data_IF_818240021865
#
_entry.id   IF_818240021865
#
_cell.length_a   1.000
_cell.length_b   1.000
_cell.length_c   1.000
_cell.angle_alpha   90.00
_cell.angle_beta   90.00
_cell.angle_gamma   90.00
#
_symmetry.space_group_name_H-M   'P 1'
#
loop_
_entity.id
_entity.type
_entity.pdbx_description
1 polymer ?
#
# COMPACT_ATOMS: atom_id res chain seq x y z
N UNK A 1 -26.97 22.04 -25.69
CA UNK A 1 -26.67 22.12 -26.90
C UNK A 1 -25.32 21.71 -27.44
N UNK A 2 -24.59 22.18 -27.12
CA UNK A 2 -23.01 22.15 -27.12
C UNK A 2 -21.96 20.52 -26.91
N UNK A 3 -22.89 20.19 -25.93
CA UNK A 3 -22.50 18.55 -24.96
C UNK A 3 -23.14 17.86 -25.88
N UNK A 4 -24.03 17.46 -26.75
CA UNK A 4 -24.21 17.00 -27.90
C UNK A 4 -23.73 17.05 -29.85
N UNK A 5 -22.88 18.54 -29.86
CA UNK A 5 -21.78 18.45 -30.94
C UNK A 5 -20.61 17.68 -30.54
N UNK A 6 -20.36 18.16 -29.28
CA UNK A 6 -19.19 17.08 -28.85
C UNK A 6 -18.53 15.75 -28.91
N UNK A 7 -20.33 15.32 -28.74
CA UNK A 7 -20.24 13.91 -28.50
C UNK A 7 -20.40 13.37 -29.88
N UNK A 8 -20.72 13.86 -30.78
CA UNK A 8 -20.24 13.85 -32.24
C UNK A 8 -19.14 13.66 -32.89
N UNK A 9 -18.58 14.59 -32.94
CA UNK A 9 -17.23 14.63 -33.33
C UNK A 9 -16.18 13.97 -32.39
N UNK A 10 -16.23 13.57 -31.70
CA UNK A 10 -15.79 12.69 -30.60
C UNK A 10 -15.57 11.16 -30.99
N UNK A 11 -17.05 10.80 -31.79
CA UNK A 11 -16.90 9.48 -32.61
C UNK A 11 -16.08 9.37 -33.57
N UNK A 12 -15.83 10.27 -34.05
CA UNK A 12 -15.37 10.13 -35.44
C UNK A 12 -13.59 10.57 -35.41
N UNK A 13 -13.29 10.42 -34.01
CA UNK A 13 -11.74 10.74 -33.84
C UNK A 13 -11.17 9.35 -34.21
N UNK A 14 -10.15 9.46 -34.19
CA UNK A 14 -9.23 8.00 -34.47
C UNK A 14 -8.81 7.71 -33.15
N UNK A 15 -9.32 6.22 -32.38
CA UNK A 15 -9.32 5.68 -31.40
C UNK A 15 -8.15 5.67 -30.40
N UNK A 16 -7.15 6.01 -31.05
CA UNK A 16 -5.28 6.89 -30.20
C UNK A 16 -5.98 8.65 -29.91
N UNK A 17 -6.34 9.20 -30.20
CA UNK A 17 -6.51 10.76 -30.63
C UNK A 17 -7.76 10.59 -29.12
N UNK A 18 -8.81 9.74 -28.88
CA UNK A 18 -9.77 9.44 -28.10
C UNK A 18 -9.11 9.33 -26.94
N UNK A 19 -8.42 8.11 -26.79
CA UNK A 19 -7.91 8.05 -25.66
C UNK A 19 -7.04 8.87 -25.25
N UNK A 20 -6.27 9.42 -25.91
CA UNK A 20 -5.30 10.81 -25.63
C UNK A 20 -6.16 12.09 -24.78
N UNK A 21 -7.23 12.12 -25.50
CA UNK A 21 -7.71 13.06 -24.65
C UNK A 21 -8.89 12.58 -23.72
N UNK A 22 -9.38 11.66 -23.66
CA UNK A 22 -9.69 11.78 -22.46
C UNK A 22 -8.80 11.20 -21.01
N UNK A 23 -7.40 10.82 -21.40
CA UNK A 23 -6.44 10.57 -20.23
C UNK A 23 -5.94 12.27 -19.66
N UNK A 24 -6.35 13.03 -20.71
CA UNK A 24 -5.92 14.60 -20.39
C UNK A 24 -6.80 15.24 -19.44
N UNK A 25 -7.89 14.77 -19.37
CA UNK A 25 -9.33 15.11 -18.27
C UNK A 25 -8.55 14.53 -16.94
N UNK A 26 -8.13 13.23 -17.27
CA UNK A 26 -8.22 12.02 -15.80
C UNK A 26 -7.09 12.74 -14.46
N UNK A 27 -7.73 12.69 -13.46
CA UNK A 27 -6.77 12.38 -12.18
C UNK A 27 -5.53 11.56 -12.22
N UNK A 28 -4.24 11.77 -11.93
CA UNK A 28 -3.60 11.12 -11.92
C UNK A 28 -2.95 10.82 -10.37
N UNK A 29 -3.13 9.48 -10.36
CA UNK A 29 -2.38 9.22 -8.53
C UNK A 29 -1.27 8.47 -8.92
N UNK A 30 -0.73 7.84 -7.79
CA UNK A 30 0.25 7.70 -7.32
C UNK A 30 -0.40 6.16 -6.67
N UNK A 31 0.19 4.91 -6.63
CA UNK A 31 0.10 3.42 -6.03
C UNK A 31 0.95 3.27 -5.36
N UNK A 32 0.75 2.92 -3.98
CA UNK A 32 1.17 2.34 -3.08
C UNK A 32 1.06 0.92 -2.19
N UNK A 33 1.62 -0.35 -2.11
CA UNK A 33 1.22 -1.53 -1.61
C UNK A 33 1.58 -1.47 0.28
N UNK A 34 1.19 -1.53 0.87
CA UNK A 34 1.40 -1.78 2.43
C UNK A 34 0.84 -2.48 2.72
N UNK A 35 1.75 -3.86 3.48
CA UNK A 35 1.72 -4.98 4.57
C UNK A 35 1.31 -4.76 5.55
N UNK A 36 0.34 -5.41 6.40
CA UNK A 36 -0.09 -5.60 7.62
C UNK A 36 0.84 -7.45 7.53
N UNK A 37 1.24 -7.44 7.81
CA UNK A 37 2.73 -8.64 7.89
C UNK A 37 2.28 -9.37 9.04
N UNK A 38 2.13 -10.34 9.44
CA UNK A 38 1.53 -11.08 11.07
C UNK A 38 2.98 -12.56 10.62
N UNK A 39 3.44 -12.83 12.08
CA UNK A 39 3.91 -14.27 11.93
C UNK A 39 2.91 -15.10 12.78
N UNK A 40 3.59 -16.25 13.07
CA UNK A 40 2.66 -17.58 13.28
C UNK A 40 2.02 -17.07 15.37
N UNK A 41 2.52 -16.38 15.34
CA UNK A 41 1.66 -15.46 17.20
C UNK A 41 1.07 -14.73 16.78
N UNK A 42 0.80 -14.05 15.91
CA UNK A 42 -0.19 -13.05 15.48
C UNK A 42 0.28 -11.67 15.44
N UNK A 43 1.32 -11.51 15.80
CA UNK A 43 2.60 -10.24 16.04
C UNK A 43 2.31 -9.44 14.60
N UNK A 44 2.61 -8.06 14.60
CA UNK A 44 2.20 -7.29 13.38
C UNK A 44 4.11 -7.03 13.32
N UNK A 45 4.45 -7.15 11.69
CA UNK A 45 5.87 -6.52 11.90
C UNK A 45 5.59 -5.09 11.26
N UNK A 46 6.38 -4.08 12.45
CA UNK A 46 6.47 -2.75 11.94
C UNK A 46 8.21 -2.72 11.21
N UNK A 47 8.38 -1.10 10.77
CA UNK A 47 9.68 -1.58 10.02
C UNK A 47 10.13 0.58 10.85
N UNK A 48 11.02 0.51 11.61
CA UNK A 48 11.75 1.18 12.00
C UNK A 48 12.71 2.43 10.28
N UNK A 49 12.02 3.82 9.97
CA UNK A 49 12.88 3.78 8.87
C UNK A 49 13.99 5.15 9.20
N UNK A 50 14.83 5.65 8.55
CA UNK A 50 15.62 6.61 9.04
C UNK A 50 15.10 7.42 8.68
N UNK A 51 14.75 7.87 7.48
CA UNK A 51 14.55 9.02 6.92
C UNK A 51 13.01 9.84 7.10
N UNK A 52 12.20 9.15 7.91
CA UNK A 52 10.74 9.62 8.40
C UNK A 52 10.81 10.24 9.14
N UNK A 53 10.24 12.05 9.10
CA UNK A 53 9.98 12.98 9.91
C UNK A 53 9.18 12.38 11.08
N UNK A 54 7.89 12.24 10.65
CA UNK A 54 6.56 12.25 11.58
C UNK A 54 6.80 11.17 12.46
N UNK A 55 7.18 9.95 11.87
CA UNK A 55 7.01 8.85 12.71
C UNK A 55 7.92 8.05 12.04
N UNK A 56 9.49 7.30 12.88
CA UNK A 56 9.83 6.62 12.18
C UNK A 56 9.15 4.86 12.15
N UNK A 57 8.53 4.68 12.79
CA UNK A 57 7.72 3.26 13.14
C UNK A 57 6.81 3.34 11.87
N UNK A 58 6.40 2.28 11.23
CA UNK A 58 5.66 2.43 9.94
C UNK A 58 5.21 0.82 9.48
N UNK A 59 4.19 0.50 8.97
CA UNK A 59 4.07 -1.05 8.36
C UNK A 59 4.89 -0.95 7.47
N UNK A 60 5.33 -1.93 6.31
CA UNK A 60 6.03 -2.27 5.17
C UNK A 60 5.23 -2.00 3.94
N UNK A 61 6.26 -1.68 3.01
CA UNK A 61 5.57 -1.43 1.78
C UNK A 61 6.16 0.05 1.23
N UNK A 62 5.98 0.23 -0.48
CA UNK A 62 6.47 1.15 -1.40
C UNK A 62 5.17 1.11 -2.38
N UNK A 63 5.74 1.95 -3.62
CA UNK A 63 5.30 2.46 -4.53
C UNK A 63 5.32 1.40 -5.80
N UNK A 64 4.63 1.08 -6.00
CA UNK A 64 3.96 0.05 -7.74
C UNK A 64 4.76 0.96 -8.30
N UNK A 65 5.65 -0.10 -9.56
CA UNK A 65 6.35 0.26 -10.37
C UNK A 65 5.30 -0.02 -11.71
N UNK A 66 6.03 0.52 -12.70
CA UNK A 66 5.31 0.82 -14.35
C UNK A 66 4.68 -0.97 -14.74
N UNK A 67 3.51 -1.01 -14.47
CA UNK A 67 3.04 -2.11 -15.30
C UNK A 67 3.25 -3.74 -14.52
N UNK A 68 3.55 -3.11 -13.06
CA UNK A 68 3.57 -4.48 -12.02
C UNK A 68 2.51 -4.58 -11.05
N UNK A 69 1.79 -5.67 -10.36
CA UNK A 69 0.59 -6.05 -9.76
C UNK A 69 0.90 -5.74 -8.46
N UNK A 70 -0.23 -4.82 -7.83
CA UNK A 70 0.62 -4.46 -6.32
C UNK A 70 0.42 -5.30 -5.39
N UNK A 71 0.25 -7.10 -5.48
CA UNK A 71 0.71 -7.59 -4.73
C UNK A 71 2.24 -8.27 -5.01
N UNK A 72 2.57 -7.88 -6.57
CA UNK A 72 4.47 -8.25 -6.51
C UNK A 72 5.37 -7.53 -5.90
N UNK A 73 4.22 -5.87 -6.30
CA UNK A 73 5.05 -4.86 -5.63
C UNK A 73 5.00 -5.09 -4.12
N UNK A 74 4.27 -5.43 -3.29
CA UNK A 74 4.24 -6.01 -2.40
C UNK A 74 5.61 -6.93 -1.73
N UNK A 75 5.18 -7.85 -2.34
CA UNK A 75 6.48 -8.95 -2.08
C UNK A 75 7.89 -8.28 -2.24
N UNK A 76 8.09 -7.46 -3.56
CA UNK A 76 9.35 -7.01 -3.87
C UNK A 76 9.49 -6.38 -2.94
N UNK A 77 9.10 -5.20 -2.61
CA UNK A 77 9.30 -4.24 -1.38
C UNK A 77 9.89 -4.70 -0.07
N UNK A 78 9.07 -6.08 0.26
CA UNK A 78 9.48 -6.40 1.36
C UNK A 78 10.60 -7.71 1.36
N UNK A 79 11.31 -7.92 0.27
CA UNK A 79 12.59 -8.52 -0.26
C UNK A 79 13.18 -7.47 -0.30
N UNK A 80 13.23 -6.20 -0.58
CA UNK A 80 14.20 -5.51 -1.11
C UNK A 80 14.58 -4.68 0.87
N UNK A 81 13.31 -4.16 1.46
CA UNK A 81 13.65 -3.21 2.97
C UNK A 81 14.30 -4.61 4.02
N UNK A 82 13.41 -5.98 4.04
CA UNK A 82 13.55 -6.52 5.30
C UNK A 82 14.30 -8.15 4.85
N UNK A 83 14.36 -8.28 3.34
CA UNK A 83 14.92 -9.48 2.99
C UNK A 83 13.90 -10.62 3.43
N UNK A 84 12.20 -10.75 3.41
CA UNK A 84 11.00 -10.98 3.89
C UNK A 84 10.31 -11.78 2.80
N UNK A 85 10.51 -13.16 2.84
CA UNK A 85 9.16 -13.60 1.78
C UNK A 85 7.85 -14.12 2.68
N UNK A 86 6.70 -14.08 2.10
CA UNK A 86 5.34 -14.26 2.86
C UNK A 86 4.53 -14.93 2.01
N UNK A 87 3.69 -15.28 2.93
CA UNK A 87 2.45 -16.19 2.08
C UNK A 87 1.23 -15.54 2.00
N UNK A 88 0.00 -16.53 1.48
CA UNK A 88 -1.79 -15.82 2.01
C UNK A 88 -1.70 -13.98 2.07
N UNK A 89 -1.10 -13.77 0.77
CA UNK A 89 -1.12 -12.47 0.62
C UNK A 89 -2.77 -11.96 -0.02
N UNK A 90 -3.83 -11.43 1.23
CA UNK A 90 -4.69 -10.83 0.56
C UNK A 90 -5.08 -9.21 0.79
N UNK A 91 -6.14 -9.01 -0.28
CA UNK A 91 -6.39 -7.49 0.10
C UNK A 91 -7.23 -7.09 0.97
N UNK A 92 -6.91 -6.50 1.98
CA UNK A 92 -7.92 -6.20 3.38
C UNK A 92 -8.89 -4.69 2.64
N UNK A 93 -7.98 -3.82 2.03
CA UNK A 93 -8.55 -2.71 1.75
C UNK A 93 -8.03 -1.92 1.07
N UNK A 94 -8.74 -0.70 -0.03
CA UNK A 94 -7.90 0.42 -0.23
C UNK A 94 -8.66 1.87 -0.13
N UNK A 95 -7.17 2.82 -0.26
CA UNK A 95 -8.09 4.12 0.23
C UNK A 95 -7.70 5.03 -0.67
N UNK A 96 -7.84 6.16 -1.28
CA UNK A 96 -7.68 7.31 -1.95
C UNK A 96 -7.54 8.96 -0.82
N UNK A 97 -6.46 9.38 -1.41
CA UNK A 97 -6.16 10.32 -0.62
C UNK A 97 -6.22 11.34 -2.16
N UNK A 98 -6.85 12.48 -1.44
CA UNK A 98 -7.13 14.26 -1.96
C UNK A 98 -5.45 14.29 -2.08
N UNK A 99 -4.87 14.25 -1.27
CA UNK A 99 -3.57 14.95 -1.14
C UNK A 99 -2.69 14.26 -0.22
N UNK A 100 -1.22 13.64 -0.76
CA UNK A 100 -1.03 13.59 -2.88
C UNK A 100 -2.65 13.11 -3.13
N UNK A 101 -2.14 12.72 -4.53
CA UNK A 101 -3.23 11.74 -5.11
C UNK A 101 -2.97 10.60 -5.48
N UNK A 102 -3.22 9.62 -3.92
CA UNK A 102 -2.69 8.33 -4.16
C UNK A 102 -3.43 7.41 -4.00
N UNK A 103 -3.42 6.39 -4.42
CA UNK A 103 -4.41 5.53 -3.97
C UNK A 103 -3.63 4.48 -3.08
N UNK A 104 -4.08 3.86 -2.09
CA UNK A 104 -3.17 3.03 -1.03
C UNK A 104 -3.80 1.55 -1.28
N UNK A 105 -2.94 0.61 -1.08
CA UNK A 105 -3.70 -0.77 -1.53
C UNK A 105 -3.04 -1.33 -0.18
N UNK A 106 -3.68 -2.11 0.78
CA UNK A 106 -3.47 -2.77 2.08
C UNK A 106 -3.54 -3.83 2.21
N UNK A 107 -2.83 -5.30 2.02
CA UNK A 107 -2.56 -6.36 2.17
C UNK A 107 -2.29 -6.84 3.54
N UNK A 108 -3.22 -8.11 4.37
CA UNK A 108 -2.34 -8.66 4.90
C UNK A 108 -1.45 -10.38 4.21
N UNK A 109 -0.98 -10.66 5.02
CA UNK A 109 -0.22 -11.50 4.67
C UNK A 109 0.64 -12.37 5.78
N UNK A 110 1.60 -13.54 5.42
CA UNK A 110 1.82 -14.49 6.44
C UNK A 110 3.17 -14.37 6.64
N UNK A 111 4.25 -14.20 7.14
CA UNK A 111 5.97 -13.98 7.25
C UNK A 111 6.28 -15.40 7.52
N UNK A 112 6.96 -16.13 6.20
CA UNK A 112 7.41 -17.50 6.20
C UNK A 112 8.72 -17.58 6.44
N UNK A 113 9.70 -15.89 6.84
CA UNK A 113 11.03 -16.21 7.18
C UNK A 113 11.17 -15.21 8.40
N UNK A 114 12.20 -14.90 9.32
CA UNK A 114 12.49 -13.77 9.93
C UNK A 114 13.03 -12.34 9.44
N UNK A 115 12.52 -11.37 9.59
CA UNK A 115 12.73 -10.13 8.86
C UNK A 115 14.55 -10.10 9.11
N UNK A 116 15.17 -9.71 8.09
CA UNK A 116 16.35 -8.98 8.30
C UNK A 116 16.42 -7.46 8.03
N UNK A 117 16.31 -6.41 8.11
CA UNK A 117 16.87 -5.00 7.19
C UNK A 117 17.52 -5.25 6.08
N UNK A 118 17.23 -5.29 5.22
CA UNK A 118 18.49 -5.02 3.92
C UNK A 118 18.54 -4.06 3.24
N UNK A 119 17.74 -2.97 3.17
CA UNK A 119 17.33 -1.55 2.55
C UNK A 119 18.16 -0.37 4.20
N UNK A 120 18.99 0.57 3.72
CA UNK A 120 19.92 1.63 4.06
C UNK A 120 18.56 2.72 4.56
N UNK A 121 17.33 2.42 4.14
CA UNK A 121 16.35 3.31 4.45
C UNK A 121 15.57 2.64 5.65
N UNK A 122 16.02 1.31 6.20
CA UNK A 122 15.46 0.60 7.18
C UNK A 122 16.19 0.15 8.23
N UNK A 123 15.65 0.61 8.98
CA UNK A 123 17.22 0.68 10.71
C UNK A 123 16.54 -0.30 11.43
N UNK A 124 15.48 -0.38 11.53
CA UNK A 124 15.08 -2.14 12.78
C UNK A 124 13.56 -2.64 11.74
N UNK A 125 13.60 -4.14 11.93
CA UNK A 125 12.51 -4.28 11.80
C UNK A 125 11.98 -5.24 12.95
N UNK A 126 10.82 -4.90 13.75
CA UNK A 126 10.89 -5.70 14.41
C UNK A 126 9.19 -6.58 14.66
N UNK A 127 8.79 -6.93 15.51
CA UNK A 127 7.46 -7.53 15.60
C UNK A 127 6.95 -7.26 16.93
N UNK A 128 5.88 -7.08 17.15
CA UNK A 128 4.85 -6.02 18.01
C UNK A 128 3.57 -6.94 18.43
N UNK A 129 3.45 -6.69 19.35
CA UNK A 129 2.27 -7.53 20.29
C UNK A 129 0.57 -6.39 19.83
N UNK A 130 -0.14 -6.83 19.12
CA UNK A 130 -1.02 -5.51 18.84
C UNK A 130 -1.50 -4.95 19.75
N UNK A 131 -1.32 -5.26 20.91
CA UNK A 131 -1.66 -4.48 22.35
C UNK A 131 -0.55 -3.45 22.81
N UNK A 132 0.41 -3.91 22.26
CA UNK A 132 1.69 -2.56 22.42
C UNK A 132 2.53 -2.27 21.57
N UNK A 133 2.05 -1.61 20.64
CA UNK A 133 1.99 -1.07 19.76
C UNK A 133 2.94 0.14 19.97
N UNK A 134 4.47 0.66 19.16
CA UNK A 134 5.34 1.76 19.59
C UNK A 134 4.19 2.89 19.39
N UNK A 135 5.04 3.60 20.81
CA UNK A 135 3.73 4.85 21.34
C UNK A 135 4.18 6.09 19.91
N UNK A 136 5.25 5.77 19.42
CA UNK A 136 5.99 6.91 18.53
C UNK A 136 5.23 6.54 16.75
N UNK A 137 3.96 5.77 16.78
CA UNK A 137 3.47 5.45 15.84
C UNK A 137 2.59 6.71 15.63
N UNK A 138 2.68 7.08 14.50
CA UNK A 138 1.85 8.08 13.44
C UNK A 138 0.15 7.60 13.67
N UNK A 139 -0.60 8.71 13.93
CA UNK A 139 -2.14 8.75 14.52
C UNK A 139 -2.56 8.20 12.76
N UNK A 140 -1.85 8.34 11.84
CA UNK A 140 -2.56 7.74 10.11
C UNK A 140 -2.09 6.32 10.25
N UNK A 141 -0.72 6.04 10.62
CA UNK A 141 -0.56 4.34 11.03
C UNK A 141 -1.34 3.39 12.20
N UNK A 142 -1.38 4.29 13.35
CA UNK A 142 -2.72 3.76 13.86
C UNK A 142 -3.67 3.59 13.72
N UNK A 143 -4.68 4.11 12.94
CA UNK A 143 -5.56 4.52 12.16
C UNK A 143 -5.80 3.17 11.17
N UNK A 144 -4.52 2.92 10.46
CA UNK A 144 -4.71 1.84 9.54
C UNK A 144 -4.42 0.25 10.15
N UNK A 145 -3.60 0.07 10.82
CA UNK A 145 -3.58 -0.73 11.44
C UNK A 145 -4.87 -1.48 12.35
N UNK A 146 -5.74 -0.36 13.42
CA UNK A 146 -7.01 -0.61 13.96
C UNK A 146 -7.72 -0.97 12.64
N UNK A 147 -8.00 -0.36 11.82
CA UNK A 147 -8.90 -0.94 10.73
C UNK A 147 -8.55 -2.29 10.21
N UNK A 148 -7.62 -2.94 9.77
CA UNK A 148 -6.67 -4.09 9.62
C UNK A 148 -7.65 -4.68 10.25
N UNK A 149 -7.37 -4.72 11.82
CA UNK A 149 -7.94 -5.56 12.61
C UNK A 149 -9.32 -5.72 13.10
N UNK A 150 -9.94 -4.50 12.44
CA UNK A 150 -11.40 -4.98 11.77
C UNK A 150 -12.06 -5.68 11.45
N UNK A 151 -10.72 -5.79 9.77
CA UNK A 151 -11.19 -6.55 9.19
C UNK A 151 -10.75 -8.15 8.75
N UNK A 152 -9.81 -8.03 9.99
CA UNK A 152 -9.38 -9.23 10.25
C UNK A 152 -10.32 -10.03 11.23
N UNK A 153 -10.67 -9.14 11.85
CA UNK A 153 -12.12 -10.13 13.08
C UNK A 153 -13.18 -10.60 12.16
N UNK A 154 -13.94 -9.73 11.27
CA UNK A 154 -14.97 -9.72 10.55
C UNK A 154 -15.07 -10.96 9.43
N UNK A 155 -13.38 -11.12 8.87
CA UNK A 155 -13.42 -12.49 8.27
C UNK A 155 -13.08 -13.79 9.08
N UNK A 156 -12.54 -13.79 10.40
CA UNK A 156 -12.87 -15.02 11.30
C UNK A 156 -14.20 -15.36 12.08
N UNK A 157 -15.51 -14.55 11.33
CA UNK A 157 -16.53 -14.91 11.60
C UNK A 157 -17.13 -15.81 10.76
#
# INVERSE_FOLDING_TARGET
>A
MLARFFGSIFRYLPGAVRRRVVRLGQTRFTVTAGAFVFDNRGRILLLEHEFRADSRWGIPGGFLDKGEQPDEALRRELREEVSLEVTDVELYFARALKRPHQVELYFACTATNEPTPSSFEIRKAQWFDLNELPGELSNSQQKIIKRALDVREKRSR
#
